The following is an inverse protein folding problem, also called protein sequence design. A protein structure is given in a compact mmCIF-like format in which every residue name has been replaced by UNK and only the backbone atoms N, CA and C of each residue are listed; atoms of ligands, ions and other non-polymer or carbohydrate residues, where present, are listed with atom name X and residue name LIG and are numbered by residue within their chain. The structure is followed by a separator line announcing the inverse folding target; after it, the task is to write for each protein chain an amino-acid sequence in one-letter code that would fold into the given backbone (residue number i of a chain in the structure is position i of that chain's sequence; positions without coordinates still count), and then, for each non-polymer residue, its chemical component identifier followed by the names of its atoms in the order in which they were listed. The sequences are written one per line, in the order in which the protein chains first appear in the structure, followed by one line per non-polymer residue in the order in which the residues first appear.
data_IF_602646415017
#
_entry.id   IF_602646415017
#
_cell.length_a   1.000
_cell.length_b   1.000
_cell.length_c   1.000
_cell.angle_alpha   90.00
_cell.angle_beta   90.00
_cell.angle_gamma   90.00
#
_symmetry.space_group_name_H-M   'P 1'
#
loop_
_entity.id
_entity.type
_entity.pdbx_description
1 polymer ?
#
# COMPACT_ATOMS: atom_id res chain seq x y z
N UNK A 1 1.79 7.78 9.23
CA UNK A 1 1.06 6.38 9.86
C UNK A 1 1.83 5.59 8.51
N UNK A 2 2.02 4.46 9.11
CA UNK A 2 2.31 2.70 7.75
C UNK A 2 0.86 2.39 8.30
N UNK A 3 0.52 1.88 6.65
CA UNK A 3 -0.66 1.19 6.48
C UNK A 3 -0.15 -0.29 5.98
N UNK A 4 -0.44 -1.01 6.55
CA UNK A 4 -0.02 -2.73 6.35
C UNK A 4 -1.28 -3.68 5.50
N UNK A 5 -1.64 -3.56 4.40
CA UNK A 5 -2.68 -4.21 3.67
C UNK A 5 -1.90 -5.29 2.88
N UNK A 6 -3.55 -6.38 2.84
CA UNK A 6 -3.10 -7.46 2.25
C UNK A 6 -4.14 -7.80 1.28
N UNK A 7 -3.89 -7.57 0.04
CA UNK A 7 -4.72 -7.48 -1.36
C UNK A 7 -4.14 -8.08 -2.44
N UNK A 8 -5.43 -8.74 -2.71
CA UNK A 8 -5.27 -9.70 -4.54
C UNK A 8 -5.79 -8.81 -4.89
N UNK A 9 -5.06 -8.39 -6.19
CA UNK A 9 -5.32 -7.88 -8.01
C UNK A 9 -3.97 -8.16 -8.82
N UNK A 10 -3.63 -9.00 -10.10
CA UNK A 10 -2.75 -8.72 -10.70
C UNK A 10 -3.05 -7.86 -11.77
N UNK A 11 -1.87 -6.99 -11.94
CA UNK A 11 -1.84 -7.00 -13.69
C UNK A 11 0.17 -7.67 -14.21
N UNK A 12 -0.35 -7.90 -15.22
CA UNK A 12 0.71 -9.10 -15.89
C UNK A 12 2.47 -8.46 -16.06
N UNK A 13 3.19 -9.28 -15.17
CA UNK A 13 4.65 -9.11 -15.44
C UNK A 13 5.42 -7.87 -14.42
N UNK A 14 6.04 -8.10 -13.58
CA UNK A 14 6.51 -7.49 -12.55
C UNK A 14 6.74 -8.10 -10.99
N UNK A 15 6.62 -7.48 -9.94
CA UNK A 15 6.81 -7.98 -8.55
C UNK A 15 5.35 -7.93 -7.75
N UNK A 16 4.30 -8.27 -8.81
CA UNK A 16 2.87 -9.48 -8.40
C UNK A 16 2.69 -10.82 -8.58
N UNK A 17 2.55 -11.44 -7.60
CA UNK A 17 2.13 -12.71 -7.62
C UNK A 17 1.07 -13.31 -8.55
N UNK A 18 1.10 -14.61 -9.40
CA UNK A 18 -0.11 -15.08 -10.10
C UNK A 18 -2.04 -14.56 -9.64
N UNK A 19 -2.45 -14.27 -10.21
CA UNK A 19 -3.80 -14.21 -9.97
C UNK A 19 -4.32 -15.52 -8.88
N UNK A 20 -5.24 -15.29 -8.06
CA UNK A 20 -5.43 -15.99 -6.96
C UNK A 20 -4.76 -15.92 -5.90
N UNK A 21 -3.29 -15.70 -5.88
CA UNK A 21 -2.89 -15.72 -4.72
C UNK A 21 -2.40 -13.94 -4.16
N UNK A 22 -2.21 -14.31 -2.70
CA UNK A 22 -2.41 -12.94 -1.57
C UNK A 22 -1.31 -12.08 -2.49
N UNK A 23 -1.20 -10.93 -2.35
CA UNK A 23 0.19 -9.81 -2.83
C UNK A 23 -0.04 -9.26 -1.31
N UNK A 24 1.00 -8.97 -0.43
CA UNK A 24 1.23 -8.08 0.54
C UNK A 24 1.37 -6.46 0.16
N UNK A 25 1.20 -5.29 0.39
CA UNK A 25 1.31 -4.33 -0.24
C UNK A 25 1.20 -3.21 1.18
N UNK A 26 2.54 -2.86 1.46
CA UNK A 26 2.96 -1.92 2.67
C UNK A 26 2.28 -0.17 1.83
N UNK A 27 1.99 0.73 2.74
CA UNK A 27 2.06 2.06 2.11
C UNK A 27 2.26 3.14 3.58
N UNK A 28 3.89 3.52 3.49
CA UNK A 28 4.57 4.47 4.34
C UNK A 28 4.32 5.62 4.09
N UNK A 29 3.49 6.62 4.80
CA UNK A 29 3.49 7.67 4.63
C UNK A 29 3.99 8.49 6.04
N UNK A 30 5.09 9.39 5.26
CA UNK A 30 6.16 9.92 6.13
C UNK A 30 6.11 11.22 6.18
N UNK A 31 5.79 12.32 6.83
CA UNK A 31 5.95 14.03 6.49
C UNK A 31 5.08 14.03 4.78
N UNK A 32 5.34 14.72 4.17
CA UNK A 32 5.00 15.14 3.18
C UNK A 32 5.14 14.01 2.23
N UNK A 33 5.69 12.50 2.30
CA UNK A 33 6.35 11.54 0.99
C UNK A 33 5.09 10.16 1.41
N UNK A 34 5.27 9.64 0.80
CA UNK A 34 4.53 8.30 0.42
C UNK A 34 5.25 7.26 -0.65
N UNK A 35 5.16 6.23 0.21
CA UNK A 35 6.15 5.28 -0.47
C UNK A 35 5.15 3.92 -0.69
N UNK A 36 4.71 3.18 -1.51
CA UNK A 36 4.22 2.10 -1.75
C UNK A 36 4.89 0.70 -2.47
N UNK A 37 5.20 -0.28 -1.49
CA UNK A 37 5.80 -1.48 -1.68
C UNK A 37 4.61 -2.34 -1.89
N UNK A 38 5.34 -3.54 -3.10
CA UNK A 38 4.34 -4.45 -3.38
C UNK A 38 5.50 -5.58 -3.01
N UNK A 39 4.99 -6.96 -2.39
CA UNK A 39 5.45 -8.01 -2.16
C UNK A 39 6.95 -7.35 -1.83
N UNK A 40 7.71 -6.66 -1.09
CA UNK A 40 9.10 -6.57 -0.22
C UNK A 40 9.77 -5.72 -1.52
N UNK A 41 8.90 -5.18 -2.54
CA UNK A 41 9.69 -4.31 -3.31
C UNK A 41 8.80 -2.68 -3.98
N UNK A 42 9.85 -1.69 -3.64
CA UNK A 42 9.01 -0.52 -3.62
C UNK A 42 8.77 -0.12 -5.11
N UNK A 43 7.53 -0.04 -5.28
CA UNK A 43 6.72 0.37 -6.85
C UNK A 43 6.05 1.77 -7.05
N UNK A 44 6.27 2.61 -5.74
CA UNK A 44 5.79 4.02 -6.31
C UNK A 44 6.60 4.86 -5.07
N UNK A 45 6.96 5.86 -5.65
CA UNK A 45 7.55 6.96 -4.14
C UNK A 45 6.75 8.20 -4.69
N UNK A 46 6.12 8.85 -4.05
CA UNK A 46 5.73 10.46 -3.97
C UNK A 46 6.44 11.37 -2.86
N UNK A 47 6.94 12.61 -3.20
CA UNK A 47 6.98 13.53 -2.36
C UNK A 47 6.44 14.99 -3.13
N UNK A 48 6.52 15.49 -1.79
CA UNK A 48 5.43 17.30 -1.42
C UNK A 48 4.12 16.72 -1.52
N UNK A 49 3.09 15.69 -1.51
CA UNK A 49 2.25 14.91 -1.11
C UNK A 49 1.11 16.43 -0.37
N UNK A 50 -0.19 16.68 -0.87
CA UNK A 50 -0.58 17.58 -0.43
C UNK A 50 -1.93 16.86 -0.64
N UNK A 51 -3.16 17.27 -0.01
CA UNK A 51 -3.09 16.78 1.52
C UNK A 51 -2.26 16.25 2.50
N UNK A 52 -1.82 16.67 3.44
CA UNK A 52 -1.23 15.64 4.14
C UNK A 52 -1.78 14.50 5.05
N UNK A 53 -3.34 14.48 5.32
CA UNK A 53 -3.61 13.88 6.05
C UNK A 53 -5.09 14.05 5.51
N UNK A 54 -5.81 12.78 5.49
CA UNK A 54 -7.42 12.70 5.40
C UNK A 54 -7.90 10.94 5.15
N UNK A 55 -9.00 10.39 5.14
CA UNK A 55 -9.72 9.47 4.89
C UNK A 55 -8.92 8.41 4.04
N UNK A 56 -9.04 7.20 4.75
CA UNK A 56 -8.21 6.15 3.54
C UNK A 56 -9.17 5.41 3.21
N UNK A 57 -8.98 4.83 1.81
CA UNK A 57 -10.31 4.17 1.25
C UNK A 57 -9.65 2.99 0.56
N UNK A 58 -10.62 1.83 0.87
CA UNK A 58 -10.35 0.60 -0.23
C UNK A 58 -11.27 1.45 -1.78
N UNK A 59 -10.55 0.72 -2.93
CA UNK A 59 -11.39 1.06 -3.67
C UNK A 59 -11.67 -0.21 -4.77
N UNK A 60 -12.43 -0.84 -5.30
CA UNK A 60 -12.73 -1.99 -6.04
C UNK A 60 -13.28 -1.52 -7.48
N UNK A 61 -12.59 -1.73 -8.56
CA UNK A 61 -12.86 -0.83 -9.80
C UNK A 61 -12.68 -2.67 -10.67
N UNK A 62 -13.78 -2.88 -11.47
CA UNK A 62 -14.08 -3.59 -12.52
C UNK A 62 -14.38 -5.33 -12.50
N UNK A 63 -14.00 -5.79 -11.21
CA UNK A 63 -13.38 -7.25 -11.03
C UNK A 63 -13.65 -7.37 -9.40
N UNK A 64 -14.09 -8.68 -9.06
CA UNK A 64 -13.75 -8.78 -7.02
C UNK A 64 -12.28 -8.67 -6.67
N UNK A 65 -12.42 -7.90 -5.82
CA UNK A 65 -10.75 -7.64 -5.03
C UNK A 65 -11.39 -8.42 -3.36
N UNK A 66 -10.29 -9.10 -2.79
CA UNK A 66 -10.50 -9.28 -1.47
C UNK A 66 -9.18 -8.78 -0.70
N UNK A 67 -9.91 -8.40 0.77
CA UNK A 67 -8.84 -8.02 1.50
C UNK A 67 -8.91 -8.88 2.68
N UNK A 68 -6.99 -8.86 3.46
CA UNK A 68 -7.43 -9.62 4.83
C UNK A 68 -6.00 -8.69 5.07
N UNK A 69 -6.30 -8.55 6.83
CA UNK A 69 -5.14 -8.42 7.52
C UNK A 69 -4.72 -7.14 7.17
N UNK A 70 -5.88 -5.98 6.85
CA UNK A 70 -5.57 -4.24 7.41
C UNK A 70 -5.19 -3.71 8.53
N UNK A 71 -4.50 -3.41 8.75
CA UNK A 71 -3.71 -3.00 10.04
C UNK A 71 -3.11 -1.77 9.82
N UNK A 72 -3.32 -0.70 10.49
CA UNK A 72 -2.99 0.84 10.39
C UNK A 72 -1.92 0.72 11.37
N UNK A 73 -0.56 0.97 11.59
CA UNK A 73 0.56 1.26 12.43
C UNK A 73 0.98 2.77 12.88
N UNK A 74 1.31 3.48 13.79
CA UNK A 74 1.81 4.45 13.38
C UNK A 74 3.41 4.30 13.34
N UNK A 75 3.98 5.56 12.68
CA UNK A 75 5.28 5.35 11.93
C UNK A 75 6.19 5.44 13.34
N UNK A 76 7.34 4.41 13.97
CA UNK A 76 8.28 5.02 14.80
C UNK A 76 8.49 6.60 15.12
N UNK A 77 8.45 6.68 16.57
CA UNK A 77 9.02 8.09 16.55
C UNK A 77 10.38 8.46 16.29
N UNK A 78 11.06 7.71 16.05
CA UNK A 78 12.48 7.74 15.40
C UNK A 78 12.93 7.53 13.76
N UNK A 79 12.18 7.61 13.18
CA UNK A 79 12.38 7.17 11.76
C UNK A 79 11.99 8.28 11.03
N UNK A 80 13.31 9.48 11.30
CA UNK A 80 14.07 10.24 10.42
C UNK A 80 14.63 9.71 9.02
#
# INVERSE_FOLDING_TARGET
SATRLRAHRVLRGGVHRPVGEWNQTDCICRGNSIEVIVNGTLVNRAANVHPLNGRILQRCEGSEIYFRRVELQPLPRNAE
#
